data_IF_943515134462
#
_entry.id   IF_943515134462
#
_cell.length_a   1.000
_cell.length_b   1.000
_cell.length_c   1.000
_cell.angle_alpha   90.00
_cell.angle_beta   90.00
_cell.angle_gamma   90.00
#
_symmetry.space_group_name_H-M   'P 1'
#
loop_
_entity.id
_entity.type
_entity.pdbx_description
1 polymer ?
#
# COMPACT_ATOMS: atom_id res chain seq x y z
N UNK A 1 3.90 -22.16 6.66
CA UNK A 1 2.47 -21.01 6.28
C UNK A 1 2.91 -19.90 7.22
N UNK A 2 3.16 -18.93 7.50
CA UNK A 2 3.22 -17.82 8.22
C UNK A 2 1.76 -17.19 8.43
N UNK A 3 1.88 -16.57 10.10
CA UNK A 3 0.20 -16.08 10.60
C UNK A 3 -0.36 -15.17 9.77
N UNK A 4 0.75 -14.50 9.35
CA UNK A 4 0.34 -13.57 8.12
C UNK A 4 -0.56 -13.68 6.69
N UNK A 5 0.21 -14.92 6.16
CA UNK A 5 -0.34 -15.49 5.05
C UNK A 5 -2.03 -16.11 5.18
N UNK A 6 -2.25 -17.02 6.58
CA UNK A 6 -2.99 -17.55 6.73
C UNK A 6 -4.39 -16.32 6.88
N UNK A 7 -3.86 -15.24 7.63
CA UNK A 7 -4.90 -14.07 7.51
C UNK A 7 -5.41 -13.38 6.41
N UNK A 8 -4.48 -13.08 5.41
CA UNK A 8 -4.72 -12.72 3.87
C UNK A 8 -5.05 -13.93 3.46
N UNK A 9 -5.27 -15.16 3.03
CA UNK A 9 -5.89 -16.12 2.56
C UNK A 9 -7.31 -16.04 2.80
N UNK A 10 -7.71 -15.98 3.87
CA UNK A 10 -9.33 -15.76 5.16
C UNK A 10 -10.24 -14.48 4.01
N UNK A 11 -9.40 -13.56 4.29
CA UNK A 11 -9.61 -12.32 3.75
C UNK A 11 -10.06 -12.00 2.23
N UNK A 12 -8.70 -12.72 1.63
CA UNK A 12 -9.33 -12.85 -0.14
C UNK A 12 -10.39 -13.39 -0.55
N UNK A 13 -10.85 -14.40 0.54
CA UNK A 13 -12.22 -15.48 0.13
C UNK A 13 -13.40 -14.77 0.62
N UNK A 14 -12.87 -14.32 1.67
CA UNK A 14 -14.43 -12.91 1.75
C UNK A 14 -14.49 -11.99 1.30
N UNK A 15 -13.20 -11.35 0.12
CA UNK A 15 -13.47 -9.89 -0.51
C UNK A 15 -14.26 -10.11 -1.37
N UNK A 16 -15.42 -10.14 -2.09
CA UNK A 16 -16.14 -10.61 -2.82
C UNK A 16 -15.79 -9.79 -4.23
N UNK A 17 -15.54 -8.59 -3.89
CA UNK A 17 -15.69 -7.44 -4.97
C UNK A 17 -14.22 -6.00 -4.43
N UNK A 18 -14.16 -5.74 -5.52
CA UNK A 18 -12.98 -4.17 -5.55
C UNK A 18 -13.75 -2.91 -5.52
N UNK A 19 -14.54 -3.34 -4.22
CA UNK A 19 -15.46 -1.78 -3.57
C UNK A 19 -14.39 -0.72 -3.16
N UNK A 20 -14.95 0.05 -3.04
CA UNK A 20 -14.78 1.32 -2.38
C UNK A 20 -13.49 0.66 -1.05
N UNK A 21 -12.27 1.16 -0.82
CA UNK A 21 -11.39 1.08 0.44
C UNK A 21 -10.99 2.82 0.19
N UNK A 22 -10.52 2.39 1.78
CA UNK A 22 -9.05 3.90 2.55
C UNK A 22 -8.23 4.00 1.30
N UNK A 23 -7.67 2.29 1.09
CA UNK A 23 -6.50 2.11 0.25
C UNK A 23 -7.07 3.10 -1.23
N UNK A 24 -8.00 2.11 -2.03
CA UNK A 24 -8.18 2.38 -3.78
C UNK A 24 -8.76 4.36 -3.41
N UNK A 25 -8.74 4.67 -2.14
CA UNK A 25 -9.19 6.09 -2.53
C UNK A 25 -8.17 7.36 -2.76
N UNK A 26 -7.23 6.71 -2.60
CA UNK A 26 -5.28 7.54 -2.82
C UNK A 26 -5.01 7.08 -4.06
N UNK A 27 -5.55 6.24 -4.97
CA UNK A 27 -4.80 5.78 -6.36
C UNK A 27 -4.74 6.75 -7.00
N UNK A 28 -5.55 7.26 -7.67
CA UNK A 28 -5.49 8.32 -8.25
C UNK A 28 -4.16 9.45 -7.79
N UNK A 29 -4.04 9.59 -6.31
CA UNK A 29 -2.72 10.15 -6.11
C UNK A 29 -1.43 9.45 -6.10
N UNK A 30 -1.65 8.55 -6.40
CA UNK A 30 -0.18 7.93 -6.39
C UNK A 30 -0.34 7.61 -7.68
N UNK A 31 -0.96 7.54 -8.86
CA UNK A 31 -0.81 7.64 -10.24
C UNK A 31 -0.35 8.45 -10.76
N UNK A 32 -0.88 9.96 -10.35
CA UNK A 32 0.09 11.00 -11.10
C UNK A 32 1.75 11.38 -10.94
N UNK A 33 2.01 10.70 -9.59
CA UNK A 33 3.84 10.53 -9.62
C UNK A 33 4.37 9.64 -10.16
N UNK A 34 3.43 8.40 -11.06
CA UNK A 34 4.19 7.31 -11.69
C UNK A 34 4.83 8.75 -13.28
N UNK A 35 5.90 7.88 -13.74
CA UNK A 35 7.21 7.94 -14.65
C UNK A 35 6.21 8.39 -15.84
N UNK A 36 6.05 9.54 -16.67
CA UNK A 36 5.62 9.14 -18.40
C UNK A 36 5.99 8.15 -18.73
N UNK A 37 7.61 7.87 -19.13
CA UNK A 37 7.59 6.75 -19.70
C UNK A 37 7.74 5.73 -18.53
N UNK A 38 7.45 4.60 -18.24
CA UNK A 38 7.54 3.65 -17.02
C UNK A 38 7.57 2.29 -17.77
N UNK A 39 8.40 1.93 -18.23
CA UNK A 39 9.00 0.38 -18.82
C UNK A 39 8.28 -0.61 -17.79
N UNK A 40 8.67 -0.34 -16.49
CA UNK A 40 8.84 -1.66 -15.37
C UNK A 40 8.67 -0.82 -14.26
N UNK A 41 7.18 -1.48 -13.78
CA UNK A 41 6.77 -1.19 -12.65
C UNK A 41 6.92 -2.49 -11.61
N UNK A 42 7.05 -2.14 -10.47
CA UNK A 42 7.44 -3.73 -9.09
C UNK A 42 6.17 -2.92 -8.34
N UNK A 43 4.78 -3.50 -8.01
CA UNK A 43 4.20 -3.57 -7.03
C UNK A 43 4.14 -5.05 -5.37
N UNK A 44 4.54 -4.25 -4.74
CA UNK A 44 4.70 -4.81 -3.31
C UNK A 44 3.44 -5.09 -2.47
N UNK A 45 3.08 -6.28 -1.92
CA UNK A 45 1.42 -6.59 -1.23
C UNK A 45 0.58 -6.22 -2.48
N UNK A 46 0.18 -6.87 -3.51
CA UNK A 46 -0.97 -6.41 -4.46
C UNK A 46 -1.80 -6.50 -4.40
N UNK A 47 -2.10 -7.91 -2.86
CA UNK A 47 -3.63 -8.28 -2.63
C UNK A 47 -4.34 -8.62 -4.03
N UNK A 48 -5.55 -7.82 -4.22
CA UNK A 48 -6.40 -8.53 -5.26
C UNK A 48 -6.33 -8.02 -6.33
N UNK A 49 -5.12 -7.21 -6.80
CA UNK A 49 -4.71 -6.97 -7.60
C UNK A 49 -5.42 -5.42 -8.49
N UNK A 50 -5.80 -4.45 -7.46
CA UNK A 50 -6.78 -3.82 -7.66
C UNK A 50 -5.69 -2.58 -7.95
N UNK A 51 -4.99 -1.88 -7.58
CA UNK A 51 -3.64 -1.46 -7.82
C UNK A 51 -2.87 -1.61 -8.71
N UNK A 52 -2.35 -2.52 -9.58
CA UNK A 52 -2.03 -3.52 -10.43
C UNK A 52 -2.54 -3.12 -11.45
N UNK A 53 -3.86 -3.64 -11.75
CA UNK A 53 -4.76 -3.18 -13.21
C UNK A 53 -4.37 -1.55 -13.27
N UNK A 54 -4.32 -0.82 -12.47
CA UNK A 54 -4.33 0.98 -12.33
C UNK A 54 -3.12 1.19 -12.84
N UNK A 55 -1.89 0.65 -12.72
CA UNK A 55 -0.66 0.88 -12.78
C UNK A 55 -0.18 0.11 -14.23
N UNK A 56 -0.88 -0.67 -14.69
CA UNK A 56 -0.86 -1.21 -16.02
C UNK A 56 -1.02 -0.53 -16.92
N UNK A 57 -1.83 0.55 -16.97
CA UNK A 57 -2.43 1.95 -17.73
C UNK A 57 -1.66 2.85 -17.70
N UNK A 58 -0.26 3.05 -17.15
CA UNK A 58 0.77 3.88 -17.09
C UNK A 58 2.00 3.17 -17.04
N UNK A 59 2.17 1.78 -17.39
CA UNK A 59 3.53 0.99 -17.25
C UNK A 59 3.12 0.02 -18.30
N UNK A 60 4.43 -0.10 -18.69
CA UNK A 60 4.47 -1.17 -20.32
C UNK A 60 4.44 -2.85 -19.33
N UNK A 61 5.03 -2.79 -18.43
CA UNK A 61 5.26 -4.03 -17.87
C UNK A 61 4.91 -3.62 -16.54
N UNK A 62 3.95 -4.55 -15.71
CA UNK A 62 3.82 -4.47 -13.90
C UNK A 62 4.17 -5.60 -13.44
N UNK A 63 5.46 -6.12 -12.66
CA UNK A 63 5.74 -7.13 -11.85
C UNK A 63 4.75 -7.03 -10.11
N UNK A 64 3.90 -7.99 -9.91
CA UNK A 64 2.76 -7.81 -9.04
C UNK A 64 2.99 -8.67 -7.94
N UNK A 65 3.72 -8.38 -6.80
CA UNK A 65 3.98 -9.79 -5.78
C UNK A 65 3.29 -9.46 -4.57
N UNK A 66 2.83 -10.32 -3.98
CA UNK A 66 1.75 -11.02 -2.95
C UNK A 66 2.15 -12.15 -1.64
N UNK A 67 2.48 -12.40 -0.88
CA UNK A 67 2.28 -13.69 -0.03
C UNK A 67 1.53 -14.62 -0.07
N UNK A 68 -0.15 -14.62 -0.25
CA UNK A 68 -1.20 -14.90 -0.05
C UNK A 68 -1.26 -15.76 -1.89
N UNK A 69 -1.63 -16.89 -2.14
CA UNK A 69 -1.43 -17.66 -3.13
C UNK A 69 -3.40 -17.35 -3.23
N UNK A 70 -4.20 -16.96 -2.37
CA UNK A 70 -5.57 -16.79 -2.26
C UNK A 70 -5.63 -15.46 -3.09
N UNK A 71 -4.92 -14.45 -2.76
CA UNK A 71 -4.96 -13.29 -3.50
C UNK A 71 -4.61 -13.14 -5.02
N UNK A 72 -3.29 -13.90 -4.89
CA UNK A 72 -3.30 -13.91 -6.73
C UNK A 72 -3.54 -14.52 -7.25
N UNK A 73 -4.53 -15.77 -6.95
CA UNK A 73 -5.73 -16.38 -7.95
C UNK A 73 -6.52 -15.28 -7.85
N UNK A 74 -7.30 -14.45 -6.75
CA UNK A 74 -8.28 -13.58 -7.25
C UNK A 74 -7.49 -12.31 -7.97
N UNK A 75 -6.16 -11.96 -7.55
CA UNK A 75 -5.58 -11.13 -8.74
C UNK A 75 -5.81 -11.52 -9.96
N UNK A 76 -5.16 -12.78 -10.61
CA UNK A 76 -5.13 -13.14 -11.66
C UNK A 76 -6.64 -13.33 -12.43
N UNK A 77 -7.73 -14.17 -11.90
CA UNK A 77 -9.06 -13.85 -12.22
C UNK A 77 -9.52 -12.78 -12.61
N UNK A 78 -9.11 -11.05 -11.65
CA UNK A 78 -9.54 -9.90 -12.22
C UNK A 78 -9.13 -9.08 -12.94
N UNK A 79 -7.60 -10.05 -13.21
CA UNK A 79 -7.02 -8.95 -14.42
C UNK A 79 -6.65 -9.96 -15.56
N UNK A 80 -7.87 -10.95 -16.07
CA UNK A 80 -7.83 -11.58 -17.69
C UNK A 80 -7.31 -10.68 -19.02
N UNK A 81 -8.38 -9.54 -18.61
CA UNK A 81 -7.90 -8.28 -19.69
C UNK A 81 -6.86 -7.58 -19.70
N UNK A 82 -6.25 -7.84 -18.72
CA UNK A 82 -4.36 -7.23 -18.58
C UNK A 82 -3.26 -7.92 -19.04
N UNK A 83 -2.50 -7.69 -20.37
CA UNK A 83 -1.82 -9.09 -21.12
C UNK A 83 -0.02 -8.57 -20.21
N UNK A 84 0.13 -7.13 -19.77
CA UNK A 84 1.02 -6.60 -18.95
C UNK A 84 1.44 -6.45 -17.73
N UNK A 85 0.47 -7.41 -17.07
CA UNK A 85 0.75 -7.85 -15.60
C UNK A 85 0.98 -8.92 -14.98
N UNK A 86 2.35 -9.70 -14.74
CA UNK A 86 2.49 -10.48 -13.98
C UNK A 86 2.01 -10.90 -12.79
N UNK A 87 1.57 -11.18 -12.36
CA UNK A 87 1.41 -12.16 -10.72
C UNK A 87 2.49 -12.87 -10.02
N UNK A 88 2.94 -13.02 -9.13
CA UNK A 88 3.83 -13.34 -8.46
C UNK A 88 3.58 -14.03 -6.93
N UNK A 89 3.46 -14.95 -6.51
CA UNK A 89 3.73 -15.36 -5.16
C UNK A 89 4.73 -15.08 -4.66
N UNK A 90 5.17 -14.72 -4.07
CA UNK A 90 6.26 -14.22 -3.07
C UNK A 90 6.37 -13.58 -1.59
N UNK A 91 7.56 -14.08 -0.61
CA UNK A 91 8.06 -13.51 0.68
C UNK A 91 8.64 -12.63 0.39
N UNK A 92 8.24 -11.01 0.01
CA UNK A 92 9.22 -9.88 0.03
C UNK A 92 10.19 -9.79 1.20
N UNK A 93 9.85 -10.79 2.14
CA UNK A 93 11.75 -10.00 3.32
C UNK A 93 12.47 -11.69 2.42
N UNK A 94 12.63 -12.10 1.75
CA UNK A 94 13.49 -13.19 1.27
C UNK A 94 13.37 -13.13 -0.44
N UNK A 95 12.53 -12.35 -1.36
CA UNK A 95 12.38 -12.17 -2.33
C UNK A 95 13.95 -11.40 -2.78
N UNK A 96 14.49 -11.80 -3.92
CA UNK A 96 15.93 -11.34 -4.90
C UNK A 96 15.47 -10.13 -5.68
N UNK A 97 15.16 -8.76 -5.20
CA UNK A 97 14.78 -7.80 -5.32
C UNK A 97 16.56 -7.51 -6.26
N UNK A 98 16.14 -7.37 -7.96
CA UNK A 98 17.22 -7.03 -8.85
C UNK A 98 17.53 -5.40 -8.71
N UNK A 99 19.11 -4.98 -8.87
CA UNK A 99 19.60 -3.56 -9.03
C UNK A 99 19.08 -3.07 -9.95
N UNK A 100 18.73 -1.57 -9.85
CA UNK A 100 18.65 -0.77 -10.61
C UNK A 100 17.51 -0.76 -12.00
N UNK A 101 16.67 -1.82 -11.72
CA UNK A 101 15.09 -2.21 -12.44
C UNK A 101 14.46 -1.67 -12.94
N UNK A 102 13.54 -1.70 -11.72
CA UNK A 102 12.45 -0.16 -12.11
C UNK A 102 12.19 1.10 -12.00
N UNK A 103 11.30 1.93 -13.05
CA UNK A 103 11.17 2.69 -13.00
C UNK A 103 10.00 3.15 -12.19
N UNK A 104 9.06 2.31 -11.68
CA UNK A 104 8.33 2.64 -10.45
C UNK A 104 8.25 1.65 -9.62
N UNK A 105 8.65 1.77 -7.99
CA UNK A 105 7.84 0.80 -7.23
C UNK A 105 6.73 1.47 -6.17
N UNK A 106 6.07 0.63 -6.19
CA UNK A 106 5.03 0.81 -5.28
C UNK A 106 4.29 0.06 -4.61
N UNK A 107 3.92 0.21 -2.93
CA UNK A 107 3.76 -0.49 -2.19
C UNK A 107 2.51 0.18 -1.23
N UNK A 108 1.15 -0.91 -1.17
CA UNK A 108 -0.09 0.51 -0.26
C UNK A 108 -0.54 -0.66 0.64
N UNK A 109 -0.57 -0.21 1.47
CA UNK A 109 -0.97 -0.83 3.18
C UNK A 109 -0.18 -2.18 3.09
N UNK A 110 0.91 -2.45 2.75
CA UNK A 110 2.01 -3.16 3.05
C UNK A 110 3.50 -3.04 4.17
N UNK A 111 3.70 -2.69 4.19
CA UNK A 111 5.44 -1.78 4.73
C UNK A 111 5.40 -1.75 5.75
N UNK A 112 3.84 -2.17 6.50
CA UNK A 112 4.17 -2.08 7.93
C UNK A 112 3.99 -3.66 8.76
N UNK A 113 3.78 -4.84 7.93
CA UNK A 113 4.28 -5.85 7.98
C UNK A 113 5.51 -6.16 7.91
N UNK A 114 6.46 -5.88 7.33
CA UNK A 114 7.61 -5.71 6.38
C UNK A 114 8.81 -5.09 7.74
N UNK A 115 10.09 -5.64 7.80
CA UNK A 115 10.94 -4.54 8.41
C UNK A 115 11.73 -3.40 7.14
N UNK A 116 10.58 -2.64 7.81
CA UNK A 116 10.23 -1.12 6.94
C UNK A 116 12.20 -0.48 6.58
N UNK A 117 13.12 -0.91 7.37
CA UNK A 117 14.09 -0.30 7.02
C UNK A 117 14.75 -0.79 6.07
N UNK A 118 14.97 -2.18 6.38
CA UNK A 118 15.62 -3.18 5.30
C UNK A 118 14.88 -2.95 3.80
N UNK A 119 13.46 -2.56 3.73
CA UNK A 119 13.09 -3.19 2.63
C UNK A 119 12.57 -1.88 2.45
N UNK A 120 12.85 -1.00 2.76
CA UNK A 120 13.25 0.93 1.94
C UNK A 120 14.63 0.85 1.29
N UNK A 121 15.27 0.15 1.97
CA UNK A 121 16.91 0.03 1.17
C UNK A 121 16.83 -0.63 -0.19
N UNK A 122 16.05 -2.01 0.18
CA UNK A 122 15.88 -2.89 -1.45
C UNK A 122 15.18 -2.62 -2.30
N UNK A 123 13.88 -1.46 -1.91
CA UNK A 123 13.26 -0.57 -2.55
C UNK A 123 14.57 0.34 -3.35
N UNK A 124 14.73 0.97 -2.85
CA UNK A 124 15.85 2.19 -3.35
C UNK A 124 17.16 1.33 -4.09
N UNK A 125 17.26 0.37 -4.04
CA UNK A 125 18.57 0.09 -4.97
C UNK A 125 17.99 -0.40 -6.14
N UNK A 126 16.80 -1.47 -5.77
CA UNK A 126 16.01 -1.72 -7.24
C UNK A 126 15.42 -0.54 -8.53
N UNK A 127 15.38 0.40 -8.06
CA UNK A 127 14.81 1.79 -8.59
C UNK A 127 15.81 2.16 -9.52
N UNK A 128 15.83 2.22 -10.94
CA UNK A 128 16.62 2.82 -11.51
C UNK A 128 16.59 4.54 -11.39
N UNK A 129 18.27 5.28 -11.58
CA UNK A 129 18.19 6.72 -11.62
C UNK A 129 16.92 7.52 -12.40
N UNK A 130 16.08 7.91 -11.71
CA UNK A 130 15.15 8.96 -12.07
C UNK A 130 13.84 7.93 -11.86
N UNK A 131 13.91 6.81 -11.21
CA UNK A 131 12.47 6.00 -10.91
C UNK A 131 12.44 6.81 -9.84
N UNK A 132 10.60 6.05 -9.59
CA UNK A 132 9.94 6.56 -8.62
C UNK A 132 9.79 5.43 -7.02
N UNK A 133 9.73 6.13 -6.33
CA UNK A 133 9.13 5.04 -5.00
C UNK A 133 7.37 5.74 -4.49
N UNK A 134 6.36 4.81 -4.69
CA UNK A 134 5.29 5.13 -4.10
C UNK A 134 5.14 4.48 -2.81
N UNK A 135 4.88 5.25 -1.84
CA UNK A 135 4.21 4.39 -0.66
C UNK A 135 2.98 5.04 -0.25
N UNK A 136 2.12 4.30 0.15
CA UNK A 136 0.74 4.69 0.56
C UNK A 136 0.71 3.42 2.05
N UNK A 137 0.73 3.81 3.40
CA UNK A 137 0.49 2.76 4.27
C UNK A 137 -0.35 3.84 5.33
N UNK A 138 -0.26 2.58 6.87
CA UNK A 138 -0.60 2.80 7.90
C UNK A 138 0.47 3.61 8.88
N UNK A 139 -0.34 4.31 9.86
CA UNK A 139 0.63 4.61 10.64
C UNK A 139 0.41 4.45 12.18
N UNK A 140 0.83 4.66 13.28
CA UNK A 140 0.12 4.48 14.35
C UNK A 140 0.12 5.94 15.19
N UNK A 141 -1.65 6.51 15.45
CA UNK A 141 -1.77 7.58 15.72
C UNK A 141 -1.42 8.07 17.24
N UNK A 142 -1.30 9.35 17.57
CA UNK A 142 -0.91 9.00 18.90
C UNK A 142 -2.15 9.33 19.84
N UNK A 143 -2.92 8.99 20.50
CA UNK A 143 -4.06 9.05 21.40
C UNK A 143 -3.89 9.80 22.41
N UNK A 144 -2.56 10.59 23.01
CA UNK A 144 -2.66 11.49 24.36
C UNK A 144 -2.95 12.59 23.21
N UNK A 145 -4.05 13.01 24.04
CA UNK A 145 -4.45 14.60 23.34
C UNK A 145 -4.05 15.67 23.45
N UNK A 146 -3.22 15.63 24.85
CA UNK A 146 -2.82 16.79 25.72
C UNK A 146 -1.37 17.00 24.80
N UNK A 147 -0.58 16.01 24.02
CA UNK A 147 0.28 16.40 22.83
C UNK A 147 -0.47 17.04 22.07
N UNK A 148 0.31 18.08 21.09
CA UNK A 148 -0.07 18.68 19.40
C UNK A 148 -0.82 17.69 18.75
N UNK A 149 0.22 16.50 18.86
CA UNK A 149 0.37 15.20 17.52
C UNK A 149 -1.41 14.71 17.79
N UNK A 150 -1.77 14.61 18.78
CA UNK A 150 -2.62 13.71 19.49
C UNK A 150 -4.17 14.60 19.63
N UNK A 151 -4.05 16.04 19.77
CA UNK A 151 -5.12 16.67 19.54
C UNK A 151 -4.98 17.01 17.88
N UNK A 152 -4.20 17.12 16.94
CA UNK A 152 -4.51 16.65 15.55
C UNK A 152 -5.22 15.63 14.96
N UNK A 153 -4.24 14.89 15.53
CA UNK A 153 -4.89 13.18 15.25
C UNK A 153 -6.71 13.19 16.04
N UNK A 154 -6.93 13.44 16.53
CA UNK A 154 -8.36 13.43 16.87
C UNK A 154 -9.18 14.20 16.58
N UNK A 155 -9.03 15.71 16.15
CA UNK A 155 -10.21 16.75 15.59
C UNK A 155 -9.56 15.86 13.35
N UNK A 156 -8.78 15.17 13.49
CA UNK A 156 -8.93 14.43 12.01
C UNK A 156 -9.64 12.94 12.18
N UNK A 157 -9.62 12.44 13.10
CA UNK A 157 -10.81 11.78 12.88
C UNK A 157 -12.06 11.55 13.38
N UNK A 158 -12.79 13.32 13.73
CA UNK A 158 -13.78 13.50 13.67
C UNK A 158 -14.39 13.85 12.39
N UNK A 159 -13.46 14.55 11.47
CA UNK A 159 -13.31 13.99 10.15
C UNK A 159 -13.72 13.20 9.33
N UNK A 160 -12.66 12.40 9.25
CA UNK A 160 -11.99 11.22 8.44
C UNK A 160 -13.13 10.04 8.82
N UNK A 161 -14.04 9.48 10.19
CA UNK A 161 -14.66 8.71 10.36
C UNK A 161 -16.01 9.05 9.29
N UNK A 162 -16.90 9.98 9.90
CA UNK A 162 -17.96 10.36 9.08
C UNK A 162 -17.48 10.66 7.10
N UNK A 163 -16.54 11.06 7.01
CA UNK A 163 -16.16 10.63 5.57
C UNK A 163 -15.90 9.39 4.61
N UNK A 164 -15.45 8.49 5.74
CA UNK A 164 -15.01 7.40 4.87
C UNK A 164 -16.43 6.55 5.05
N UNK A 165 -17.20 6.80 6.48
CA UNK A 165 -18.78 6.43 6.06
C UNK A 165 -19.69 6.31 4.77
N UNK A 166 -19.47 8.08 4.29
CA UNK A 166 -19.60 8.44 3.09
C UNK A 166 -19.94 7.82 1.85
N UNK A 167 -18.04 8.07 1.83
CA UNK A 167 -18.03 7.64 0.99
C UNK A 167 -17.89 6.29 0.48
N UNK A 168 -18.19 5.44 1.45
CA UNK A 168 -17.98 3.50 1.47
C UNK A 168 -19.99 3.61 1.14
N UNK A 169 -20.60 4.52 1.85
CA UNK A 169 -22.11 4.05 1.11
C UNK A 169 -22.25 4.68 -0.29
N UNK A 170 -21.29 5.54 -0.88
CA UNK A 170 -22.00 6.37 -2.16
C UNK A 170 -20.93 5.46 -3.48
N UNK A 171 -20.23 4.94 -2.69
CA UNK A 171 -19.43 3.90 -4.07
C UNK A 171 -20.22 1.82 -3.50
N UNK A 172 -20.28 1.79 -2.32
CA UNK A 172 -20.33 0.19 -2.38
C UNK A 172 -22.24 0.49 -1.75
N UNK A 173 -23.04 1.60 -2.03
CA UNK A 173 -24.29 1.19 -1.42
C UNK A 173 -24.36 1.11 0.10
N UNK A 174 -23.48 0.52 1.20
CA UNK A 174 -23.33 -0.07 2.25
C UNK A 174 -22.38 1.08 3.29
N UNK A 175 -23.21 1.37 4.18
CA UNK A 175 -22.14 1.98 5.74
C UNK A 175 -21.01 1.42 6.23
N UNK A 176 -21.62 -0.06 6.36
CA UNK A 176 -20.13 -0.58 6.84
C UNK A 176 -20.09 -2.25 6.23
N UNK A 177 -18.63 -2.21 5.64
CA UNK A 177 -18.37 -4.19 5.26
C UNK A 177 -19.35 -5.04 5.99
N UNK A 178 -19.29 -6.55 5.39
CA UNK A 178 -20.30 -7.13 5.99
C UNK A 178 -19.62 -7.90 6.86
N UNK A 179 -20.60 -8.05 7.91
CA UNK A 179 -19.95 -8.67 9.59
C UNK A 179 -18.44 -9.77 9.62
N UNK A 180 -18.90 -10.48 8.28
CA UNK A 180 -17.40 -11.70 8.51
C UNK A 180 -16.21 -11.07 7.96
N UNK A 181 -15.99 -9.62 6.81
CA UNK A 181 -15.24 -9.68 7.12
C UNK A 181 -14.46 -8.29 7.85
N UNK A 182 -15.63 -7.79 8.52
CA UNK A 182 -15.09 -6.72 9.73
C UNK A 182 -14.67 -7.95 10.83
N UNK A 183 -14.68 -8.78 11.11
CA UNK A 183 -14.16 -9.90 12.17
C UNK A 183 -12.88 -10.24 11.40
N UNK A 184 -12.73 -10.55 10.02
CA UNK A 184 -11.20 -10.57 9.70
C UNK A 184 -10.32 -9.64 10.08
N UNK A 185 -11.07 -8.92 9.10
CA UNK A 185 -9.85 -7.45 9.52
C UNK A 185 -9.42 -7.36 11.26
N UNK A 186 -10.50 -7.47 11.91
CA UNK A 186 -10.09 -6.72 13.69
C UNK A 186 -9.15 -8.47 14.37
N UNK A 187 -9.34 -9.51 13.39
CA UNK A 187 -8.84 -10.46 14.18
C UNK A 187 -6.89 -9.90 13.54
N UNK A 188 -6.57 -9.46 12.51
CA UNK A 188 -5.83 -9.33 11.56
C UNK A 188 -4.99 -8.15 12.53
N UNK A 189 -5.49 -7.13 12.35
CA UNK A 189 -5.41 -5.75 13.14
C UNK A 189 -4.94 -5.62 14.64
N UNK A 190 -5.11 -7.08 15.54
CA UNK A 190 -4.81 -7.36 16.62
C UNK A 190 -3.50 -7.72 17.24
N UNK A 191 -2.64 -7.89 15.73
CA UNK A 191 -0.79 -8.13 15.80
C UNK A 191 -0.60 -7.07 14.83
N UNK A 192 -0.81 -6.35 14.60
CA UNK A 192 -0.21 -5.50 13.41
C UNK A 192 0.59 -4.06 14.59
N UNK A 193 1.53 -4.01 13.99
CA UNK A 193 2.53 -2.52 14.67
C UNK A 193 2.55 -1.42 12.93
N UNK A 194 2.56 -0.40 14.23
CA UNK A 194 2.05 0.72 12.50
C UNK A 194 3.83 1.38 13.47
N UNK A 195 4.53 1.85 12.00
CA UNK A 195 5.35 3.19 12.55
C UNK A 195 4.39 4.16 12.88
N UNK A 196 4.99 4.89 13.40
CA UNK A 196 4.83 6.37 13.50
C UNK A 196 5.02 7.22 12.93
N UNK A 197 4.37 8.50 12.60
CA UNK A 197 4.79 9.56 11.61
C UNK A 197 6.33 10.01 11.82
N UNK A 198 6.85 10.28 13.02
CA UNK A 198 8.28 10.49 13.14
C UNK A 198 9.14 9.58 12.73
N UNK A 199 8.99 8.34 12.92
CA UNK A 199 9.86 7.38 12.24
C UNK A 199 9.70 7.12 10.98
N UNK A 200 8.41 7.24 10.16
CA UNK A 200 8.46 7.29 8.38
C UNK A 200 9.53 8.65 8.20
N UNK A 201 9.24 9.54 8.96
CA UNK A 201 9.92 11.05 8.80
C UNK A 201 11.34 10.60 8.60
N UNK A 202 11.73 10.16 9.81
CA UNK A 202 13.52 9.69 9.97
C UNK A 202 13.81 8.53 8.88
N UNK A 203 13.47 7.87 9.25
CA UNK A 203 13.59 6.30 7.97
C UNK A 203 13.79 7.41 6.25
N UNK A 204 12.22 8.24 6.09
CA UNK A 204 12.81 8.89 5.01
C UNK A 204 13.82 9.47 4.73
N UNK A 205 14.27 10.60 5.62
CA UNK A 205 15.14 11.70 5.87
C UNK A 205 16.78 10.79 5.52
N UNK A 206 16.62 9.52 6.21
CA UNK A 206 18.30 8.74 5.98
C UNK A 206 18.08 8.13 4.83
N UNK A 207 17.32 7.40 4.26
CA UNK A 207 17.39 6.13 2.78
C UNK A 207 17.06 7.52 1.95
N UNK A 208 15.95 7.54 1.91
CA UNK A 208 15.27 8.28 0.83
C UNK A 208 15.48 10.00 0.60
N UNK A 209 16.77 10.98 0.02
CA UNK A 209 17.02 12.43 0.56
C UNK A 209 15.89 12.76 -0.04
N UNK A 210 15.25 14.17 0.22
CA UNK A 210 14.22 14.96 -0.38
C UNK A 210 12.45 13.98 -0.36
N UNK A 211 12.61 13.21 0.14
CA UNK A 211 11.22 12.48 0.07
C UNK A 211 10.27 13.25 0.70
N UNK A 212 9.04 13.11 -0.46
CA UNK A 212 7.85 13.98 0.28
C UNK A 212 6.87 12.81 1.43
N UNK A 213 7.29 13.28 2.50
CA UNK A 213 6.69 12.62 3.28
C UNK A 213 4.96 13.44 3.58
N UNK A 214 3.84 12.66 3.37
CA UNK A 214 2.41 12.99 3.76
C UNK A 214 1.54 12.49 4.85
N UNK A 215 1.26 12.83 5.46
CA UNK A 215 -0.14 12.23 6.22
C UNK A 215 -1.32 13.09 5.75
N UNK A 216 -2.21 11.89 5.03
CA UNK A 216 -3.80 12.02 4.72
C UNK A 216 -4.84 11.78 5.60
N UNK A 217 -5.95 12.11 5.10
CA UNK A 217 -7.08 12.05 6.27
C UNK A 217 -7.81 10.65 6.37
N UNK A 218 -7.68 9.63 5.63
CA UNK A 218 -8.46 8.34 6.11
C UNK A 218 -7.21 7.66 6.78
N UNK A 219 -6.30 8.06 7.41
CA UNK A 219 -5.64 6.96 8.24
C UNK A 219 -4.34 6.10 7.17
N UNK A 220 -4.04 7.40 6.17
CA UNK A 220 -2.53 7.04 5.87
C UNK A 220 -1.63 7.77 5.69
N UNK A 221 -0.46 7.51 5.54
CA UNK A 221 0.44 8.24 4.90
C UNK A 221 0.99 8.00 3.62
N UNK A 222 1.75 9.00 3.12
CA UNK A 222 2.05 8.55 1.82
C UNK A 222 3.58 8.87 1.86
N UNK A 223 4.83 8.08 0.98
CA UNK A 223 5.75 8.42 0.68
C UNK A 223 5.83 8.57 -0.82
N UNK A 224 6.82 9.77 -1.51
CA UNK A 224 6.52 10.24 -2.79
C UNK A 224 8.22 10.07 -2.72
N UNK A 225 9.17 9.62 -3.23
CA UNK A 225 10.55 9.38 -4.06
C UNK A 225 10.65 9.23 -5.41
N UNK A 226 12.15 10.56 -6.01
CA UNK A 226 12.64 9.89 -6.78
C UNK A 226 13.86 10.05 -6.73
N UNK A 227 14.55 8.77 -6.98
CA UNK A 227 16.02 8.60 -7.17
C UNK A 227 16.47 9.25 -7.73
N UNK A 228 17.36 10.29 -7.42
CA UNK A 228 18.92 10.96 -8.53
C UNK A 228 19.27 10.31 -8.27
N UNK A 229 20.61 10.78 -9.37
CA UNK A 229 21.90 10.28 -9.63
C UNK A 229 23.02 10.73 -8.18
N UNK A 230 23.57 10.21 -7.70
CA UNK A 230 24.48 11.00 -6.42
C UNK A 230 25.44 11.92 -7.15
#
# INVERSE_FOLDING_TARGET
MSAIQTDFDRIALLSADDGWTQNNHYHNFLLRHVPAKCASTLEIGCGTGAFSRRLAQHAQNVLALDLSPEMIRIARQRSIQFSNIEFQIADVTSWNFPGETFDCIASLATLHHLPLRETLLRMRDSLKIGGVLLVLDLFERERNVFKPEGLFDSVLNAVAIPTSVSLRFLHNGRLLPPREVRAAWAAHEQNDTYPTMNEVRMLGAEILPDARVKKHLLWRYSVVWKKTGA
#
